data_IF_440517090450
#
_entry.id   IF_440517090450
#
_cell.length_a   1.000
_cell.length_b   1.000
_cell.length_c   1.000
_cell.angle_alpha   90.00
_cell.angle_beta   90.00
_cell.angle_gamma   90.00
#
_symmetry.space_group_name_H-M   'P 1'
#
loop_
_entity.id
_entity.type
_entity.pdbx_description
1 polymer ?
#
# COMPACT_ATOMS: atom_id res chain seq x y z
N UNK A 1 11.41 -4.83 6.10
CA UNK A 1 12.80 -4.45 4.99
C UNK A 1 12.59 -5.43 4.00
N UNK A 2 12.97 -4.66 2.90
CA UNK A 2 13.35 -5.39 1.24
C UNK A 2 13.82 -6.82 2.00
N UNK A 3 13.31 -7.70 0.70
CA UNK A 3 13.54 -9.04 0.46
C UNK A 3 15.10 -9.02 -0.17
N UNK A 4 16.07 -10.25 -0.08
CA UNK A 4 16.82 -10.04 -1.29
C UNK A 4 16.68 -10.27 -2.94
N UNK A 5 15.55 -11.19 -3.28
CA UNK A 5 14.90 -11.90 -4.35
C UNK A 5 13.48 -11.43 -3.68
N UNK A 6 12.53 -11.75 -4.67
CA UNK A 6 11.06 -11.38 -4.74
C UNK A 6 10.72 -12.77 -4.32
N UNK A 7 10.07 -12.70 -3.91
CA UNK A 7 8.90 -13.95 -3.05
C UNK A 7 7.60 -14.62 -3.87
N UNK A 8 7.21 -15.62 -4.08
CA UNK A 8 6.26 -15.94 -5.23
C UNK A 8 5.44 -16.63 -4.19
N UNK A 9 4.30 -16.64 -3.67
CA UNK A 9 3.06 -17.27 -3.08
C UNK A 9 1.42 -17.56 -4.18
N UNK A 10 1.11 -18.71 -4.67
CA UNK A 10 0.14 -19.07 -5.07
C UNK A 10 -1.25 -18.74 -4.45
N UNK A 11 -1.80 -17.69 -4.71
CA UNK A 11 -3.00 -17.00 -4.63
C UNK A 11 -4.71 -18.04 -5.21
N UNK A 12 -4.29 -19.33 -4.82
CA UNK A 12 -4.81 -20.52 -5.44
C UNK A 12 -4.70 -20.66 -6.69
N UNK A 13 -5.64 -20.83 -7.81
CA UNK A 13 -5.00 -21.45 -9.58
C UNK A 13 -4.78 -20.50 -10.11
N UNK A 14 -5.25 -18.98 -9.50
CA UNK A 14 -5.02 -17.89 -10.73
C UNK A 14 -4.86 -16.61 -10.48
N UNK A 15 -4.05 -15.92 -8.81
CA UNK A 15 -3.68 -15.55 -8.77
C UNK A 15 -2.10 -15.79 -7.75
N UNK A 16 -1.32 -14.69 -8.08
CA UNK A 16 -0.03 -14.75 -7.55
C UNK A 16 0.38 -13.84 -6.67
N UNK A 17 0.99 -13.85 -5.70
CA UNK A 17 1.23 -13.05 -4.89
C UNK A 17 2.61 -13.00 -4.59
N UNK A 18 3.50 -11.65 -5.05
CA UNK A 18 4.52 -11.09 -5.39
C UNK A 18 5.23 -10.27 -4.23
N UNK A 19 5.90 -10.97 -2.74
CA UNK A 19 6.35 -9.92 -2.00
C UNK A 19 7.54 -9.66 -1.58
N UNK A 20 7.93 -8.52 -2.46
CA UNK A 20 9.30 -7.55 -2.22
C UNK A 20 9.87 -7.15 -0.75
N UNK A 21 9.01 -7.27 0.43
CA UNK A 21 9.77 -6.92 1.81
C UNK A 21 8.39 -7.51 2.78
N UNK A 22 8.49 -7.08 3.89
CA UNK A 22 7.73 -7.46 5.20
C UNK A 22 7.95 -6.31 6.54
N UNK A 23 7.13 -5.13 5.66
CA UNK A 23 6.57 -3.94 6.90
C UNK A 23 5.82 -3.00 5.79
N UNK A 24 5.60 -2.23 6.87
CA UNK A 24 5.03 -0.70 6.17
C UNK A 24 6.21 0.28 6.03
N UNK A 25 6.97 -0.13 4.84
CA UNK A 25 8.07 0.90 4.49
C UNK A 25 7.06 1.85 3.45
N UNK A 26 6.92 2.87 2.91
CA UNK A 26 7.12 3.51 1.78
C UNK A 26 8.42 3.17 0.82
N UNK A 27 9.20 2.93 1.14
CA UNK A 27 10.50 2.69 -0.12
C UNK A 27 10.12 1.61 -0.65
N UNK A 28 9.74 0.84 -0.21
CA UNK A 28 9.08 -0.89 -0.37
C UNK A 28 7.78 -0.44 -1.40
N UNK A 29 7.00 0.30 -1.02
CA UNK A 29 6.12 0.98 -1.96
C UNK A 29 6.42 1.62 -3.02
N UNK A 30 7.17 2.40 -2.92
CA UNK A 30 7.81 2.91 -4.44
C UNK A 30 8.51 2.09 -5.31
N UNK A 31 8.46 1.10 -4.71
CA UNK A 31 9.36 -0.18 -5.68
C UNK A 31 8.17 -1.04 -6.13
N UNK A 32 7.07 -1.20 -5.36
CA UNK A 32 6.01 -1.76 -5.51
C UNK A 32 4.97 -1.19 -6.79
N UNK A 33 5.16 0.21 -7.13
CA UNK A 33 4.49 0.34 -7.84
C UNK A 33 4.82 0.95 -9.36
N UNK A 34 6.67 0.54 -9.27
CA UNK A 34 7.73 0.91 -10.47
C UNK A 34 7.62 -0.72 -10.73
N UNK A 35 7.45 -1.56 -10.33
CA UNK A 35 7.69 -2.89 -10.78
C UNK A 35 6.24 -3.33 -11.37
N UNK A 36 5.11 -2.99 -10.62
CA UNK A 36 3.76 -2.86 -11.43
C UNK A 36 3.51 -2.58 -12.80
N UNK A 37 4.10 -0.97 -12.70
CA UNK A 37 4.17 -0.02 -14.08
C UNK A 37 4.74 -0.90 -14.78
N UNK A 38 6.05 -1.88 -14.87
CA UNK A 38 7.15 -2.55 -15.51
C UNK A 38 6.47 -3.63 -15.93
N UNK A 39 5.88 -4.42 -15.26
CA UNK A 39 5.23 -5.33 -15.36
C UNK A 39 3.78 -5.21 -16.44
N UNK A 40 3.21 -4.06 -15.99
CA UNK A 40 1.73 -3.49 -16.96
C UNK A 40 2.36 -3.45 -18.29
N UNK A 41 3.75 -2.54 -18.79
CA UNK A 41 3.97 -2.28 -19.43
C UNK A 41 4.62 -3.36 -20.78
N UNK A 42 4.83 -4.35 -20.03
CA UNK A 42 4.97 -5.62 -20.66
C UNK A 42 4.19 -6.20 -21.61
N UNK A 43 3.07 -5.60 -21.00
CA UNK A 43 1.88 -6.48 -21.69
C UNK A 43 1.50 -8.05 -21.99
N UNK A 44 1.73 -8.59 -20.89
CA UNK A 44 1.63 -10.26 -21.02
C UNK A 44 0.36 -10.51 -21.27
N UNK A 45 0.13 -11.33 -22.20
CA UNK A 45 -1.22 -11.19 -22.75
C UNK A 45 -2.46 -12.24 -21.41
N UNK A 46 -1.43 -13.24 -20.51
CA UNK A 46 -1.56 -13.96 -19.46
C UNK A 46 -2.65 -13.16 -18.22
N UNK A 47 -2.15 -11.88 -17.55
CA UNK A 47 -2.51 -11.12 -16.95
C UNK A 47 -3.70 -10.42 -17.30
N UNK A 48 -4.81 -10.41 -16.29
CA UNK A 48 -6.16 -10.12 -16.34
C UNK A 48 -5.73 -9.03 -15.51
N UNK A 49 -4.95 -8.75 -13.82
CA UNK A 49 -5.16 -7.39 -13.12
C UNK A 49 -3.77 -7.25 -12.49
N UNK A 50 -3.52 -5.90 -12.39
CA UNK A 50 -2.51 -6.18 -11.02
C UNK A 50 -2.80 -5.39 -9.89
N UNK A 51 -2.86 -6.08 -8.91
CA UNK A 51 -3.08 -5.05 -7.31
C UNK A 51 -2.20 -4.68 -6.54
N UNK A 52 -2.06 -3.49 -7.00
CA UNK A 52 -0.47 -3.67 -5.88
C UNK A 52 -0.89 -3.26 -4.46
N UNK A 53 -0.05 -3.59 -3.65
CA UNK A 53 -0.31 -3.49 -1.97
C UNK A 53 0.79 -2.53 -1.48
N UNK A 54 0.82 -2.48 -0.05
CA UNK A 54 2.14 -1.64 0.47
C UNK A 54 3.28 -2.50 0.25
N UNK A 55 4.06 -3.88 0.37
CA UNK A 55 5.01 -4.32 0.50
C UNK A 55 4.64 -5.30 -0.90
N UNK A 56 3.93 -5.56 -1.50
CA UNK A 56 3.69 -6.67 -2.11
C UNK A 56 2.71 -6.12 -3.77
N UNK A 57 2.52 -6.84 -4.26
CA UNK A 57 1.21 -6.86 -5.43
C UNK A 57 0.71 -8.14 -5.73
N UNK A 58 -0.36 -8.23 -5.86
CA UNK A 58 -1.00 -9.54 -6.57
C UNK A 58 -1.47 -9.48 -8.50
N UNK A 59 -0.67 -10.32 -8.83
CA UNK A 59 -1.42 -11.11 -10.03
C UNK A 59 -2.23 -11.39 -10.37
N UNK A 60 -3.21 -11.19 -10.51
CA UNK A 60 -4.63 -12.03 -11.67
C UNK A 60 -4.29 -12.30 -12.89
N UNK A 61 -4.42 -13.76 -13.17
CA UNK A 61 -3.97 -14.00 -14.12
C UNK A 61 -4.54 -15.27 -14.86
N UNK A 62 -4.37 -15.71 -16.38
CA UNK A 62 -5.16 -16.87 -16.82
C UNK A 62 -4.06 -18.45 -17.03
N UNK A 63 -3.98 -18.89 -16.29
CA UNK A 63 -3.05 -20.17 -16.13
C UNK A 63 -2.97 -21.21 -17.51
N UNK A 64 -4.15 -20.87 -18.53
CA UNK A 64 -4.11 -21.67 -19.66
C UNK A 64 -3.74 -20.88 -21.05
N UNK A 65 -3.62 -19.37 -20.25
CA UNK A 65 -2.61 -18.80 -21.63
C UNK A 65 -0.99 -19.21 -21.08
N UNK A 66 -0.77 -18.87 -19.73
CA UNK A 66 0.76 -18.67 -19.26
C UNK A 66 0.59 -19.53 -17.80
N UNK A 67 1.66 -20.03 -18.12
CA UNK A 67 1.99 -21.23 -16.35
C UNK A 67 2.44 -20.38 -15.26
N UNK A 68 2.23 -20.72 -14.32
CA UNK A 68 3.21 -20.05 -13.18
C UNK A 68 4.02 -19.62 -13.10
N UNK A 69 4.98 -21.03 -13.44
CA UNK A 69 6.75 -20.65 -13.14
C UNK A 69 7.15 -19.97 -14.04
N UNK A 70 6.50 -19.96 -14.99
CA UNK A 70 6.89 -18.95 -16.23
C UNK A 70 6.60 -17.36 -16.22
N UNK A 71 5.44 -17.22 -15.53
CA UNK A 71 5.52 -15.68 -15.24
C UNK A 71 6.08 -15.07 -13.79
N UNK A 72 6.23 -16.34 -13.34
CA UNK A 72 7.02 -15.37 -11.96
C UNK A 72 8.46 -15.83 -12.45
N UNK A 73 9.10 -16.10 -13.26
CA UNK A 73 10.20 -15.61 -14.03
C UNK A 73 10.38 -14.39 -15.08
N UNK A 74 9.19 -13.98 -15.30
CA UNK A 74 9.43 -12.95 -16.44
C UNK A 74 9.12 -11.83 -15.21
N UNK A 75 8.29 -11.76 -14.31
CA UNK A 75 8.66 -10.95 -13.24
C UNK A 75 9.75 -10.47 -12.77
N UNK A 76 10.26 -11.68 -12.31
CA UNK A 76 11.57 -11.72 -11.55
C UNK A 76 12.88 -11.03 -12.87
N UNK A 77 12.95 -11.15 -13.75
CA UNK A 77 13.65 -10.85 -15.00
C UNK A 77 13.62 -9.08 -14.89
N UNK A 78 12.30 -8.64 -15.21
CA UNK A 78 11.79 -7.26 -15.01
C UNK A 78 12.14 -6.93 -13.70
N UNK A 79 12.38 -7.34 -12.36
CA UNK A 79 12.73 -6.68 -11.65
C UNK A 79 14.04 -6.23 -11.53
N UNK A 80 14.70 -7.43 -12.07
CA UNK A 80 16.59 -7.78 -11.86
C UNK A 80 16.68 -6.67 -12.61
N UNK A 81 16.48 -6.38 -14.39
CA UNK A 81 16.74 -5.44 -15.06
C UNK A 81 16.08 -3.64 -14.60
N UNK A 82 15.40 -3.47 -13.88
CA UNK A 82 14.78 -2.50 -13.18
C UNK A 82 15.48 -2.25 -12.00
N UNK A 83 15.82 -2.80 -11.47
CA UNK A 83 17.10 -2.35 -10.23
C UNK A 83 16.18 -2.18 -9.08
N UNK A 84 17.11 -2.01 -7.46
CA UNK A 84 16.65 -1.71 -6.43
C UNK A 84 16.45 -0.56 -5.78
N UNK A 85 16.98 0.40 -6.72
CA UNK A 85 17.23 2.02 -6.52
C UNK A 85 16.07 2.43 -6.58
N UNK A 86 16.00 2.88 -5.28
CA UNK A 86 14.45 4.46 -5.66
C UNK A 86 14.97 5.86 -6.39
N UNK A 87 15.22 5.60 -7.70
CA UNK A 87 15.24 6.71 -8.60
C UNK A 87 13.96 7.20 -9.48
N UNK A 88 14.17 8.14 -9.97
CA UNK A 88 12.47 8.84 -10.50
C UNK A 88 11.45 9.09 -9.70
N UNK A 89 10.43 9.34 -10.77
CA UNK A 89 9.35 10.09 -10.20
C UNK A 89 8.21 9.05 -10.45
N UNK A 90 7.22 8.78 -9.62
CA UNK A 90 6.18 8.18 -10.11
C UNK A 90 5.12 9.27 -10.28
N UNK A 91 3.60 8.99 -11.16
CA UNK A 91 2.51 9.69 -11.66
C UNK A 91 1.72 9.78 -10.03
N UNK A 92 1.55 10.87 -9.88
CA UNK A 92 0.77 10.89 -8.61
C UNK A 92 -0.50 11.53 -8.70
N UNK A 93 -1.42 12.01 -7.77
CA UNK A 93 -2.78 12.98 -7.80
C UNK A 93 -2.70 13.62 -6.74
N UNK A 94 -3.20 14.68 -6.71
CA UNK A 94 -3.47 15.68 -5.51
C UNK A 94 -4.70 15.09 -4.94
N UNK A 95 -5.35 14.88 -4.16
CA UNK A 95 -6.88 14.61 -3.71
C UNK A 95 -7.39 15.74 -2.91
N UNK A 96 -8.47 16.53 -2.87
CA UNK A 96 -8.62 17.85 -2.05
C UNK A 96 -10.08 17.60 -1.80
N UNK A 97 -10.20 16.42 -0.10
CA UNK A 97 -11.25 15.90 0.62
C UNK A 97 -11.59 16.73 1.16
N UNK A 98 -13.10 17.43 1.56
CA UNK A 98 -13.31 18.23 2.56
C UNK A 98 -13.90 17.78 3.74
N UNK A 99 -13.44 18.18 5.09
CA UNK A 99 -12.96 17.44 6.27
C UNK A 99 -13.75 18.94 7.05
N UNK A 100 -14.59 18.38 7.74
CA UNK A 100 -15.36 19.04 9.03
C UNK A 100 -15.33 18.36 10.19
N UNK A 101 -14.38 19.48 11.03
CA UNK A 101 -13.75 18.82 12.60
C UNK A 101 -14.30 19.40 13.51
N UNK A 102 -14.59 18.52 14.14
CA UNK A 102 -15.25 19.19 15.70
C UNK A 102 -17.03 19.41 15.44
N UNK A 103 -17.56 18.95 14.66
CA UNK A 103 -18.73 18.83 14.34
C UNK A 103 -19.64 18.28 15.48
N UNK A 104 -21.48 18.54 15.80
CA UNK A 104 -22.04 18.19 16.86
C UNK A 104 -22.09 16.67 16.94
N UNK A 105 -21.57 15.70 16.14
CA UNK A 105 -21.99 14.34 16.25
C UNK A 105 -20.60 14.00 17.08
N UNK A 106 -19.91 14.70 16.55
CA UNK A 106 -18.40 14.18 17.01
C UNK A 106 -18.01 14.96 18.46
N UNK A 107 -19.14 15.96 18.49
CA UNK A 107 -18.48 16.44 20.28
C UNK A 107 -19.59 15.46 21.41
N UNK A 108 -20.83 15.12 20.66
CA UNK A 108 -21.47 13.92 21.79
C UNK A 108 -20.99 12.76 21.76
N UNK A 109 -20.04 12.19 20.82
CA UNK A 109 -19.64 10.83 20.80
C UNK A 109 -18.00 11.42 22.16
N UNK A 110 -17.96 12.33 22.26
CA UNK A 110 -16.46 12.71 23.25
C UNK A 110 -16.63 12.91 24.48
N UNK A 111 -18.08 13.86 24.41
CA UNK A 111 -19.29 13.69 26.15
C UNK A 111 -19.16 12.41 26.19
N UNK A 112 -20.13 11.32 25.35
CA UNK A 112 -20.13 9.47 25.74
C UNK A 112 -19.15 9.28 26.20
N UNK A 113 -17.94 9.34 25.51
CA UNK A 113 -17.33 8.51 25.69
C UNK A 113 -16.45 8.60 26.96
N UNK A 114 -16.53 10.06 27.45
CA UNK A 114 -15.81 10.51 28.71
C UNK A 114 -16.56 10.09 29.89
N UNK A 115 -17.99 9.81 29.65
CA UNK A 115 -18.41 9.74 30.81
C UNK A 115 -18.23 8.03 30.93
N UNK A 116 -18.04 7.53 30.32
CA UNK A 116 -17.41 5.78 31.05
C UNK A 116 -15.92 5.91 31.14
N UNK A 117 -15.25 6.59 30.37
CA UNK A 117 -13.50 7.07 30.85
C UNK A 117 -13.32 8.50 30.97
N UNK A 118 -13.70 9.13 32.05
CA UNK A 118 -13.15 10.62 32.94
C UNK A 118 -11.74 10.68 32.44
N UNK A 119 -10.82 9.62 32.47
CA UNK A 119 -9.16 9.71 32.89
C UNK A 119 -8.87 9.86 31.37
N UNK A 120 -9.31 9.20 30.64
CA UNK A 120 -8.96 9.80 29.06
C UNK A 120 -9.07 10.97 28.17
N UNK A 121 -8.28 11.64 27.71
CA UNK A 121 -8.12 12.38 27.44
C UNK A 121 -9.00 12.32 25.83
N UNK A 122 -9.57 13.31 25.28
CA UNK A 122 -9.93 13.91 24.29
C UNK A 122 -9.60 13.27 22.85
N UNK A 123 -9.30 13.23 21.81
CA UNK A 123 -9.04 12.73 20.67
C UNK A 123 -8.12 13.45 20.18
N UNK A 124 -9.01 14.32 20.05
CA UNK A 124 -8.47 15.74 19.44
C UNK A 124 -7.27 16.43 20.31
N UNK A 125 -7.25 16.48 21.45
CA UNK A 125 -5.91 16.96 22.62
C UNK A 125 -5.04 15.93 22.14
N UNK A 126 -5.58 14.57 22.40
CA UNK A 126 -4.25 13.34 22.47
C UNK A 126 -3.41 13.72 21.17
N UNK A 127 -4.21 13.90 19.70
CA UNK A 127 -3.44 14.05 18.85
C UNK A 127 -2.43 15.24 18.37
N UNK A 128 -3.01 15.86 19.21
CA UNK A 128 -2.08 17.57 19.22
C UNK A 128 -0.82 17.01 20.32
N UNK A 129 -1.57 16.50 21.42
CA UNK A 129 0.16 16.02 22.11
C UNK A 129 1.10 15.12 21.75
N UNK A 130 0.45 14.02 20.93
CA UNK A 130 1.26 12.74 20.51
C UNK A 130 1.91 13.46 19.01
N UNK A 131 1.54 14.60 18.53
CA UNK A 131 1.74 14.87 17.34
C UNK A 131 2.98 16.57 17.23
N UNK A 132 2.97 16.90 18.98
CA UNK A 132 3.44 18.42 19.11
C UNK A 132 2.99 19.34 18.55
N UNK A 133 1.29 19.04 17.77
CA UNK A 133 0.77 20.46 17.78
C UNK A 133 0.70 21.19 18.91
N UNK A 134 0.77 22.84 18.88
CA UNK A 134 0.30 23.60 19.90
C UNK A 134 -1.25 23.41 20.17
N UNK A 135 -1.77 23.61 19.03
CA UNK A 135 -3.40 23.33 19.31
C UNK A 135 -4.49 22.57 18.65
N UNK A 136 -5.89 22.47 18.68
CA UNK A 136 -6.56 22.11 17.62
C UNK A 136 -6.77 22.62 16.17
N UNK A 137 -6.25 23.79 16.04
CA UNK A 137 -6.25 24.56 14.70
C UNK A 137 -5.38 24.84 13.71
N UNK A 138 -3.82 24.12 14.22
CA UNK A 138 -2.53 23.77 13.85
C UNK A 138 -2.63 23.23 12.93
#
# INVERSE_FOLDING_TARGET
>A
MLHDSLRFYPGGDRAIEVELGDGMDFSINFIVHRLVAAVRAAKFPAIVDLVPELASFQVNYDPDVMRYSDLCAEIEAIYAEMGREITGSLPSRLITVPVLYFDEQTKACIEAYRKEYPEKAADPDLICELNGLPDRTS
#
